data_IF_325461377704
#
_entry.id   IF_325461377704
#
_cell.length_a   1.000
_cell.length_b   1.000
_cell.length_c   1.000
_cell.angle_alpha   90.00
_cell.angle_beta   90.00
_cell.angle_gamma   90.00
#
_symmetry.space_group_name_H-M   'P 1'
#
loop_
_entity.id
_entity.type
_entity.pdbx_description
1 polymer ?
#
# COMPACT_ATOMS: atom_id res chain seq x y z
N UNK A 1 1.35 16.47 -15.47
CA UNK A 1 1.13 15.78 -14.15
C UNK A 1 0.04 14.62 -14.18
N UNK A 2 -0.06 13.75 -14.42
CA UNK A 2 -1.19 12.48 -14.92
C UNK A 2 -1.95 12.87 -13.36
N UNK A 3 -3.11 11.39 -13.29
CA UNK A 3 -3.46 11.19 -12.48
C UNK A 3 -3.24 10.45 -10.99
N UNK A 4 -3.46 11.07 -9.86
CA UNK A 4 -2.35 11.25 -8.72
C UNK A 4 -1.11 11.29 -8.86
N UNK A 5 -0.93 12.91 -9.60
CA UNK A 5 0.48 12.90 -9.34
C UNK A 5 1.74 11.96 -10.29
N UNK A 6 1.50 11.03 -10.83
CA UNK A 6 2.60 10.17 -11.43
C UNK A 6 3.03 10.65 -12.86
N UNK A 7 4.07 10.59 -12.90
CA UNK A 7 4.69 10.84 -14.03
C UNK A 7 3.94 10.33 -15.35
N UNK A 8 4.93 10.50 -16.85
CA UNK A 8 4.22 10.52 -17.91
C UNK A 8 3.91 9.06 -18.91
N UNK A 9 5.31 8.20 -17.95
CA UNK A 9 5.71 7.17 -18.79
C UNK A 9 5.35 5.97 -17.71
N UNK A 10 4.39 5.93 -16.80
CA UNK A 10 3.74 4.61 -16.17
C UNK A 10 3.04 4.45 -17.16
N UNK A 11 2.94 2.80 -17.15
CA UNK A 11 1.83 1.99 -18.25
C UNK A 11 0.59 1.75 -17.51
N UNK A 12 -0.37 2.66 -17.68
CA UNK A 12 -2.22 2.43 -17.23
C UNK A 12 -2.47 1.20 -17.90
N UNK A 13 -2.84 0.46 -17.05
CA UNK A 13 -4.16 -0.76 -17.47
C UNK A 13 -5.40 -0.39 -16.85
N UNK A 14 -5.68 0.50 -16.01
CA UNK A 14 -6.95 0.57 -15.71
C UNK A 14 -7.39 2.25 -15.22
N UNK A 15 -8.02 2.43 -15.94
CA UNK A 15 -8.64 4.38 -15.22
C UNK A 15 -9.21 4.37 -13.64
N UNK A 16 -10.31 3.08 -13.84
CA UNK A 16 -10.74 3.08 -12.67
C UNK A 16 -11.54 1.47 -12.09
N UNK A 17 -11.00 1.15 -11.30
CA UNK A 17 -10.21 1.89 -9.90
C UNK A 17 -8.70 2.17 -11.04
N UNK A 18 -7.86 2.86 -10.43
CA UNK A 18 -6.38 3.15 -11.33
C UNK A 18 -5.17 1.89 -10.79
N UNK A 19 -5.06 1.64 -11.82
CA UNK A 19 -3.81 0.58 -11.67
C UNK A 19 -2.52 0.96 -12.87
N UNK A 20 -1.88 1.02 -12.77
CA UNK A 20 -0.63 1.88 -13.82
C UNK A 20 0.64 0.73 -13.12
N UNK A 21 1.65 0.79 -13.70
CA UNK A 21 2.74 0.35 -13.39
C UNK A 21 3.79 0.86 -13.78
N UNK A 22 4.93 0.63 -12.69
CA UNK A 22 6.36 1.46 -12.98
C UNK A 22 6.94 1.16 -14.59
N UNK A 23 7.15 1.99 -15.49
CA UNK A 23 8.12 1.86 -16.55
C UNK A 23 9.08 1.77 -16.56
N UNK A 24 9.44 0.82 -17.80
CA UNK A 24 10.62 0.09 -17.66
C UNK A 24 11.92 0.85 -17.34
N UNK A 25 11.61 2.23 -18.45
CA UNK A 25 12.93 3.05 -17.80
C UNK A 25 13.33 3.56 -16.46
N UNK A 26 11.96 3.51 -15.58
CA UNK A 26 11.76 4.17 -14.71
C UNK A 26 12.38 3.12 -13.12
N UNK A 27 12.27 1.60 -13.18
CA UNK A 27 12.42 0.52 -12.92
C UNK A 27 13.97 0.38 -13.19
N UNK A 28 14.69 0.74 -13.77
CA UNK A 28 16.51 0.70 -14.13
C UNK A 28 17.08 1.86 -13.50
N UNK A 29 16.15 3.24 -13.34
CA UNK A 29 16.74 4.35 -13.03
C UNK A 29 17.30 3.76 -11.24
N UNK A 30 16.97 3.08 -10.67
CA UNK A 30 17.67 2.78 -9.25
C UNK A 30 17.08 2.03 -8.56
N UNK A 31 18.20 1.55 -7.27
CA UNK A 31 17.62 0.46 -6.09
C UNK A 31 16.33 0.85 -5.52
N UNK A 32 15.55 2.50 -5.60
CA UNK A 32 14.24 2.93 -4.78
C UNK A 32 13.95 4.06 -6.07
N UNK A 33 12.57 3.32 -6.12
CA UNK A 33 12.05 4.19 -7.35
C UNK A 33 11.17 5.36 -6.52
N UNK A 34 11.31 6.48 -8.08
CA UNK A 34 10.49 7.69 -7.33
C UNK A 34 9.57 7.55 -7.29
N UNK A 35 8.61 8.03 -5.99
CA UNK A 35 7.64 7.96 -5.43
C UNK A 35 6.10 8.07 -6.99
N UNK A 36 6.96 9.16 -7.67
CA UNK A 36 5.76 9.52 -8.82
C UNK A 36 5.91 7.86 -10.42
N UNK A 37 7.02 7.65 -9.95
CA UNK A 37 7.18 6.38 -10.84
C UNK A 37 6.80 4.95 -10.30
N UNK A 38 6.56 4.97 -8.92
CA UNK A 38 5.83 3.72 -8.04
C UNK A 38 4.26 2.62 -8.77
N UNK A 39 4.70 2.00 -8.73
CA UNK A 39 3.09 1.03 -9.32
C UNK A 39 2.08 1.88 -8.27
N UNK A 40 0.54 1.59 -8.80
CA UNK A 40 0.07 1.46 -7.90
C UNK A 40 -1.32 0.44 -8.61
N UNK A 41 -1.91 -0.19 -7.30
CA UNK A 41 -2.74 -0.90 -7.49
C UNK A 41 -3.72 -0.76 -6.46
N UNK A 42 -4.95 -0.08 -7.66
CA UNK A 42 -6.49 -0.36 -6.47
C UNK A 42 -7.32 -0.86 -7.03
N UNK A 43 -7.78 -1.56 -5.88
CA UNK A 43 -9.28 -2.60 -6.00
C UNK A 43 -10.61 -1.09 -5.82
N UNK A 44 -10.95 -0.23 -5.63
CA UNK A 44 -11.39 0.73 -5.20
C UNK A 44 -11.21 2.28 -5.85
N UNK A 45 -11.96 3.26 -5.44
CA UNK A 45 -11.93 4.29 -5.46
C UNK A 45 -10.85 4.83 -4.21
N UNK A 46 -10.05 5.92 -4.43
CA UNK A 46 -8.96 6.32 -3.83
C UNK A 46 -9.95 7.15 -2.46
N UNK A 47 -10.21 6.75 -1.36
CA UNK A 47 -10.77 7.75 -0.52
C UNK A 47 -9.92 9.40 -0.11
N UNK A 48 -11.38 9.95 -0.03
CA UNK A 48 -10.78 11.01 0.21
C UNK A 48 -10.78 11.12 2.05
N UNK A 49 -9.81 11.49 2.50
CA UNK A 49 -9.75 11.36 3.87
C UNK A 49 -9.41 12.80 4.59
N UNK A 50 -10.15 13.25 5.69
CA UNK A 50 -9.77 14.50 6.79
C UNK A 50 -8.60 13.99 7.54
N UNK A 51 -7.17 14.39 7.30
CA UNK A 51 -6.33 13.89 8.10
C UNK A 51 -6.63 14.68 9.88
N UNK A 52 -7.35 14.89 9.73
CA UNK A 52 -7.69 15.71 11.25
C UNK A 52 -8.99 15.14 11.74
N UNK A 53 -9.68 14.82 11.22
CA UNK A 53 -10.69 14.14 11.92
C UNK A 53 -10.43 12.48 11.46
N UNK A 54 -9.57 12.23 10.79
CA UNK A 54 -9.01 10.42 10.75
C UNK A 54 -8.62 10.00 12.47
N UNK A 55 -9.08 8.95 12.52
CA UNK A 55 -8.64 7.91 13.41
C UNK A 55 -8.05 6.34 13.28
N UNK A 56 -7.20 5.68 13.80
CA UNK A 56 -7.02 4.36 13.41
C UNK A 56 -7.59 3.52 15.08
N UNK A 57 -8.23 3.12 14.46
CA UNK A 57 -9.41 1.76 15.22
C UNK A 57 -8.23 0.60 15.69
N UNK A 58 -8.03 0.13 16.99
CA UNK A 58 -7.58 -0.93 17.27
C UNK A 58 -8.54 -1.76 18.27
N UNK A 59 -9.04 -3.07 17.84
CA UNK A 59 -10.13 -3.58 18.54
C UNK A 59 -9.96 -5.41 18.65
N UNK A 60 -10.85 -5.82 19.27
CA UNK A 60 -11.30 -7.40 18.93
C UNK A 60 -10.55 -7.86 20.07
N UNK A 61 -9.43 -8.78 19.81
CA UNK A 61 -9.33 -9.40 21.07
C UNK A 61 -7.84 -8.88 21.87
N UNK A 62 -8.19 -7.59 22.03
CA UNK A 62 -6.99 -7.04 23.00
C UNK A 62 -7.67 -6.10 24.43
N UNK A 63 -6.75 -6.59 25.07
CA UNK A 63 -6.54 -5.60 26.48
C UNK A 63 -7.49 -3.92 26.82
N UNK A 64 -7.20 -3.38 25.55
CA UNK A 64 -7.65 -2.02 26.03
C UNK A 64 -7.81 -1.83 23.82
N UNK A 65 -9.28 -1.48 23.91
CA UNK A 65 -9.43 -0.64 22.28
C UNK A 65 -8.56 0.18 21.83
N UNK A 66 -8.17 1.00 21.42
CA UNK A 66 -7.44 2.68 20.86
C UNK A 66 -7.84 3.02 19.90
N UNK A 67 -8.69 4.19 19.84
CA UNK A 67 -8.87 5.05 19.10
C UNK A 67 -7.66 6.32 19.12
N UNK A 68 -6.50 6.23 18.27
CA UNK A 68 -5.46 7.48 17.76
C UNK A 68 -5.60 8.07 16.16
N UNK A 69 -5.56 9.24 16.72
CA UNK A 69 -5.43 10.21 15.71
C UNK A 69 -3.94 9.88 15.05
N UNK A 70 -4.23 10.79 14.10
CA UNK A 70 -2.72 10.89 13.20
C UNK A 70 -1.67 11.46 13.82
N UNK A 71 -1.78 12.85 14.64
CA UNK A 71 -0.85 13.52 15.03
C UNK A 71 -0.88 12.70 16.65
N UNK A 72 -1.41 11.79 17.46
CA UNK A 72 -0.68 10.91 18.85
C UNK A 72 -0.21 9.98 18.26
N UNK A 73 -0.39 9.53 16.64
CA UNK A 73 0.37 8.42 16.34
C UNK A 73 2.02 8.68 16.29
N UNK A 74 2.19 10.46 15.68
CA UNK A 74 3.40 10.78 15.27
C UNK A 74 4.22 11.43 16.52
N UNK A 75 3.45 11.45 17.43
CA UNK A 75 3.83 12.03 18.50
C UNK A 75 4.30 11.28 20.10
N UNK A 76 3.47 10.38 19.81
CA UNK A 76 3.77 9.03 20.83
C UNK A 76 4.93 8.01 20.66
N UNK A 77 4.52 7.88 19.36
CA UNK A 77 5.59 7.34 19.02
C UNK A 77 7.03 7.46 18.56
N UNK A 78 8.20 6.35 18.19
CA UNK A 78 8.91 6.65 17.57
C UNK A 78 9.11 6.13 15.84
N UNK A 79 9.53 7.10 14.85
CA UNK A 79 9.78 7.17 13.64
C UNK A 79 10.27 6.13 13.43
N UNK A 80 10.60 5.21 12.47
CA UNK A 80 11.45 4.17 11.85
C UNK A 80 11.04 4.21 10.14
N UNK A 81 12.20 3.99 9.85
CA UNK A 81 12.31 4.04 8.18
C UNK A 81 12.67 2.02 7.84
N UNK A 82 12.10 2.15 6.80
CA UNK A 82 12.60 0.67 6.43
C UNK A 82 12.49 0.56 4.66
N UNK A 83 13.49 0.65 3.94
CA UNK A 83 13.42 -0.18 2.54
C UNK A 83 13.19 -1.17 2.13
N UNK A 84 11.57 -1.47 1.68
CA UNK A 84 11.11 -2.14 0.69
C UNK A 84 10.43 -2.42 0.15
N UNK A 85 10.40 -3.41 -1.04
CA UNK A 85 9.90 -3.36 -2.03
C UNK A 85 8.46 -4.21 -2.16
N UNK A 86 7.19 -3.27 -2.63
CA UNK A 86 6.11 -3.86 -3.01
C UNK A 86 6.37 -4.70 -4.09
N UNK A 87 5.88 -5.75 -4.41
CA UNK A 87 5.05 -6.44 -5.49
C UNK A 87 3.99 -6.98 -5.90
N UNK A 88 3.12 -6.77 -6.23
CA UNK A 88 1.95 -6.84 -6.43
C UNK A 88 2.07 -8.55 -7.53
N UNK A 89 1.07 -9.24 -6.44
CA UNK A 89 1.27 -11.35 -7.07
C UNK A 89 0.62 -11.06 -8.61
N UNK A 90 0.16 -10.06 -9.19
CA UNK A 90 -0.32 -10.29 -10.57
C UNK A 90 1.40 -9.96 -11.41
N UNK A 91 2.23 -9.33 -10.81
CA UNK A 91 3.31 -9.15 -11.75
C UNK A 91 3.53 -9.67 -12.59
N UNK A 92 3.79 -9.53 -13.79
CA UNK A 92 4.16 -10.28 -15.21
C UNK A 92 3.14 -11.31 -15.79
N UNK A 93 2.00 -11.35 -15.07
CA UNK A 93 0.75 -12.00 -15.58
C UNK A 93 0.64 -11.47 -16.83
N UNK A 94 0.97 -10.92 -18.05
CA UNK A 94 1.08 -11.15 -19.34
C UNK A 94 1.56 -12.15 -20.28
N UNK A 95 2.69 -12.59 -19.37
CA UNK A 95 3.68 -13.75 -19.84
C UNK A 95 2.45 -15.32 -19.43
N UNK A 96 1.86 -15.02 -18.35
CA UNK A 96 1.37 -16.32 -18.19
C UNK A 96 0.00 -16.11 -19.51
N UNK A 97 -1.05 -14.96 -19.62
CA UNK A 97 -1.77 -14.87 -20.45
C UNK A 97 -1.85 -15.03 -21.26
N UNK A 98 -0.52 -15.62 -22.50
CA UNK A 98 0.06 -15.78 -23.79
C UNK A 98 -0.07 -17.11 -23.53
N UNK A 99 0.17 -18.27 -22.51
CA UNK A 99 -0.73 -19.51 -22.76
C UNK A 99 -2.19 -19.74 -22.51
N UNK A 100 -2.46 -19.07 -21.18
CA UNK A 100 -3.91 -19.35 -21.12
C UNK A 100 -4.82 -17.81 -20.80
N UNK A 101 -5.76 -17.52 -21.28
CA UNK A 101 -6.31 -16.23 -20.93
C UNK A 101 -6.84 -16.86 -18.88
N UNK A 102 -6.50 -15.39 -18.22
CA UNK A 102 -7.35 -15.50 -17.14
C UNK A 102 -7.92 -13.81 -16.82
N UNK A 103 -9.35 -14.26 -17.33
CA UNK A 103 -10.39 -13.14 -17.33
C UNK A 103 -10.68 -12.47 -15.88
N UNK A 104 -10.63 -11.38 -16.44
CA UNK A 104 -10.89 -10.17 -15.60
C UNK A 104 -9.78 -9.60 -14.54
N UNK A 105 -8.45 -10.06 -14.79
CA UNK A 105 -7.18 -9.32 -14.52
C UNK A 105 -6.71 -8.90 -15.19
N UNK A 106 -5.61 -8.07 -14.43
CA UNK A 106 -4.93 -6.31 -14.76
C UNK A 106 -4.02 -7.39 -15.79
N UNK A 107 -3.45 -6.97 -17.08
CA UNK A 107 -2.59 -7.79 -18.12
C UNK A 107 -1.04 -7.08 -17.59
N UNK A 108 -0.63 -7.07 -16.15
CA UNK A 108 0.54 -6.78 -15.74
C UNK A 108 2.00 -7.35 -16.61
N UNK A 109 2.11 -6.11 -16.57
CA UNK A 109 3.92 -6.65 -17.50
C UNK A 109 5.13 -6.70 -15.99
N UNK A 110 6.27 -6.01 -16.32
CA UNK A 110 7.12 -6.42 -15.33
C UNK A 110 7.29 -5.49 -14.48
N UNK A 111 6.12 -4.30 -14.33
CA UNK A 111 6.52 -3.08 -13.19
C UNK A 111 5.27 -2.96 -11.92
N UNK A 112 4.75 -4.11 -12.42
CA UNK A 112 3.84 -4.10 -10.98
C UNK A 112 4.55 -4.34 -9.47
N UNK A 113 5.62 -3.75 -9.37
CA UNK A 113 6.81 -4.10 -8.38
C UNK A 113 7.17 -2.18 -7.97
N UNK A 114 8.12 -2.21 -7.03
CA UNK A 114 8.77 -0.74 -6.90
C UNK A 114 9.33 -0.80 -5.42
N UNK A 115 10.43 -0.19 -5.21
CA UNK A 115 11.47 -0.14 -4.12
C UNK A 115 11.24 1.50 -3.57
N UNK A 116 10.83 1.24 -1.95
CA UNK A 116 10.78 2.97 -1.50
C UNK A 116 11.22 2.56 -0.21
N UNK A 117 11.99 3.58 0.84
CA UNK A 117 11.93 3.82 1.96
C UNK A 117 11.00 4.32 2.47
N UNK A 118 9.97 3.05 3.35
CA UNK A 118 9.16 3.72 4.23
C UNK A 118 9.18 4.41 5.52
N UNK A 119 8.49 5.12 5.98
CA UNK A 119 8.30 5.97 7.39
C UNK A 119 7.65 5.78 8.11
N UNK A 120 7.15 5.24 9.01
CA UNK A 120 6.11 5.08 9.97
C UNK A 120 6.81 4.66 11.31
N UNK A 121 5.38 4.16 12.14
CA UNK A 121 5.17 3.55 13.07
C UNK A 121 5.23 1.76 13.44
N UNK A 122 6.07 1.42 14.00
CA UNK A 122 5.67 -0.06 14.03
C UNK A 122 4.87 -0.91 14.99
N UNK A 123 4.25 -1.10 13.66
CA UNK A 123 2.51 -2.31 14.16
C UNK A 123 3.15 -2.71 15.67
N UNK A 124 4.00 -3.71 15.80
CA UNK A 124 3.92 -3.47 17.09
C UNK A 124 4.11 -2.98 18.61
N UNK A 125 4.99 -1.53 18.21
CA UNK A 125 4.54 -1.07 19.05
C UNK A 125 3.03 -0.10 19.31
N UNK A 126 2.22 -0.25 18.41
CA UNK A 126 0.88 -0.11 18.36
C UNK A 126 -0.15 -0.81 19.27
N UNK A 127 0.44 -2.33 18.55
CA UNK A 127 -0.26 -3.56 19.29
C UNK A 127 0.40 -3.59 20.76
N UNK A 128 1.65 -3.70 21.41
CA UNK A 128 2.05 -3.41 22.62
C UNK A 128 1.16 -2.43 23.59
N UNK A 129 0.82 -1.44 23.18
CA UNK A 129 -0.30 -0.82 23.61
C UNK A 129 -1.52 -0.62 23.64
N UNK A 130 -2.28 -1.52 22.78
CA UNK A 130 -3.00 -2.66 22.86
C UNK A 130 -3.30 -3.51 23.70
N UNK A 131 -2.01 -4.35 23.79
CA UNK A 131 -1.94 -5.27 24.92
C UNK A 131 -3.17 -6.57 24.27
N UNK A 132 -2.72 -7.31 22.74
CA UNK A 132 -3.37 -8.40 22.74
C UNK A 132 -3.50 -9.80 23.26
N UNK A 133 -4.90 -10.55 23.74
CA UNK A 133 -5.07 -11.41 24.62
C UNK A 133 -4.31 -12.74 24.24
N UNK A 134 -3.66 -13.52 24.77
CA UNK A 134 -3.22 -15.08 24.12
C UNK A 134 -3.90 -15.61 23.41
N UNK A 135 -5.31 -15.66 23.11
CA UNK A 135 -6.21 -15.88 22.20
C UNK A 135 -5.91 -15.50 20.82
N UNK A 136 -5.17 -14.42 20.77
CA UNK A 136 -5.52 -13.78 19.64
C UNK A 136 -4.22 -14.07 18.67
N UNK A 137 -4.99 -14.24 17.32
CA UNK A 137 -4.00 -15.28 16.17
C UNK A 137 -3.52 -14.47 15.05
N UNK A 138 -4.22 -13.58 14.84
CA UNK A 138 -3.82 -12.80 13.78
C UNK A 138 -4.25 -11.57 13.61
N UNK A 139 -3.77 -10.67 12.70
CA UNK A 139 -4.27 -8.99 12.76
C UNK A 139 -4.74 -9.13 11.51
N UNK A 140 -6.19 -8.71 11.69
CA UNK A 140 -6.70 -8.06 10.47
C UNK A 140 -6.50 -6.32 10.10
N UNK A 141 -6.84 -5.96 8.90
CA UNK A 141 -6.39 -4.59 8.54
C UNK A 141 -7.69 -4.22 7.50
N UNK A 142 -8.74 -3.24 7.87
CA UNK A 142 -9.24 -2.79 7.31
C UNK A 142 -8.81 -1.49 6.34
N UNK A 143 -9.41 -1.15 4.98
CA UNK A 143 -8.91 0.35 4.85
C UNK A 143 -10.10 1.33 4.96
N UNK A 144 -9.67 2.63 4.45
CA UNK A 144 -11.34 3.38 4.28
C UNK A 144 -11.79 3.43 2.87
N UNK A 145 -11.31 2.78 2.25
CA UNK A 145 -12.04 2.01 1.05
C UNK A 145 -13.08 1.29 0.70
N UNK A 146 -14.03 1.26 2.13
CA UNK A 146 -15.05 0.14 2.18
C UNK A 146 -16.14 1.13 1.46
#
# INVERSE_FOLDING_TARGET
>A
MSRYGKRGDVVVHKEEPFNAETGPGALAEGPVTATDAFYVRSHAAVPEIDPEAWRLHVDGLVERELDLSLVTLREAFPERAMTATLQCAGNRRTGLTAIRDIPGEEPWGAGATGTATWTGIRLADVLALAGPLPEATDVGFAGGDL
#
